data_IF_051506542043
#
_entry.id   IF_051506542043
#
_cell.length_a   1.000
_cell.length_b   1.000
_cell.length_c   1.000
_cell.angle_alpha   90.00
_cell.angle_beta   90.00
_cell.angle_gamma   90.00
#
_symmetry.space_group_name_H-M   'P 1'
#
loop_
_entity.id
_entity.type
_entity.pdbx_description
1 polymer ?
#
# COMPACT_ATOMS: atom_id res chain seq x y z
N UNK A 1 -0.03 -18.16 27.18
CA UNK A 1 0.26 -16.32 26.57
C UNK A 1 1.09 -16.41 25.78
N UNK A 2 1.33 -15.69 24.30
CA UNK A 2 2.36 -15.56 23.49
C UNK A 2 3.07 -14.72 23.99
N UNK A 3 4.52 -14.51 24.26
CA UNK A 3 5.33 -13.27 24.53
C UNK A 3 4.94 -12.73 23.38
N UNK A 4 4.70 -11.43 23.44
CA UNK A 4 4.62 -10.10 22.44
C UNK A 4 5.79 -9.64 22.65
N UNK A 5 6.82 -9.82 22.81
CA UNK A 5 8.09 -9.25 23.10
C UNK A 5 8.74 -10.22 22.14
N UNK A 6 8.67 -11.45 22.08
CA UNK A 6 9.90 -12.10 21.45
C UNK A 6 9.15 -12.88 20.05
N UNK A 7 9.88 -12.72 18.84
CA UNK A 7 9.04 -13.85 17.79
C UNK A 7 9.88 -15.13 17.75
N UNK A 8 8.93 -16.10 18.33
CA UNK A 8 9.28 -17.63 18.75
C UNK A 8 8.42 -18.40 17.91
N UNK A 9 8.73 -19.16 17.94
CA UNK A 9 8.11 -20.81 16.90
C UNK A 9 6.87 -21.07 17.40
N UNK A 10 6.14 -20.39 18.78
CA UNK A 10 4.89 -20.51 18.65
C UNK A 10 3.97 -19.29 17.70
N UNK A 11 4.62 -18.30 17.29
CA UNK A 11 4.03 -17.18 16.16
C UNK A 11 3.78 -18.02 15.13
N UNK A 12 4.90 -19.02 14.48
CA UNK A 12 4.77 -19.56 13.03
C UNK A 12 3.82 -20.63 13.19
N UNK A 13 3.88 -21.18 14.69
CA UNK A 13 3.03 -22.23 14.29
C UNK A 13 1.48 -21.77 14.88
N UNK A 14 0.96 -20.77 15.53
CA UNK A 14 0.05 -20.50 15.64
C UNK A 14 -1.02 -19.75 13.86
N UNK A 15 0.40 -19.12 13.25
CA UNK A 15 -0.02 -18.79 11.79
C UNK A 15 -0.42 -19.49 10.71
N UNK A 16 0.58 -20.98 10.71
CA UNK A 16 0.66 -22.28 10.04
C UNK A 16 -0.80 -23.42 10.44
N UNK A 17 -1.09 -23.21 11.91
CA UNK A 17 -2.44 -23.57 12.09
C UNK A 17 -3.77 -22.85 11.59
N UNK A 18 -3.80 -21.33 11.71
CA UNK A 18 -4.90 -20.45 11.09
C UNK A 18 -4.57 -20.69 9.55
N UNK A 19 -3.83 -21.18 8.50
CA UNK A 19 -3.73 -21.43 7.30
C UNK A 19 -4.38 -22.47 6.80
N UNK A 20 -3.90 -24.04 8.18
CA UNK A 20 -4.24 -24.96 7.77
C UNK A 20 -6.15 -24.93 7.84
N UNK A 21 -6.13 -23.89 9.09
CA UNK A 21 -8.39 -23.89 9.24
C UNK A 21 -8.87 -23.28 7.87
N UNK A 22 -8.19 -22.09 7.52
CA UNK A 22 -8.50 -21.88 6.20
C UNK A 22 -8.49 -22.54 5.09
N UNK A 23 -7.49 -23.26 4.61
CA UNK A 23 -7.33 -24.49 3.85
C UNK A 23 -8.44 -24.94 3.59
N UNK A 24 -8.59 -26.09 4.61
CA UNK A 24 -9.73 -27.20 5.03
C UNK A 24 -11.05 -26.57 4.88
N UNK A 25 -11.04 -25.26 5.62
CA UNK A 25 -12.95 -24.90 4.87
C UNK A 25 -12.64 -24.19 3.82
N UNK A 26 -11.93 -24.69 2.65
CA UNK A 26 -11.84 -23.76 1.44
C UNK A 26 -12.06 -22.62 1.66
N UNK A 27 -11.18 -21.72 2.67
CA UNK A 27 -11.24 -20.18 2.56
C UNK A 27 -9.95 -20.09 1.73
N UNK A 28 -9.61 -18.82 2.13
CA UNK A 28 -8.34 -18.17 1.44
C UNK A 28 -7.45 -18.39 2.65
N UNK A 29 -6.24 -18.39 2.41
CA UNK A 29 -5.11 -18.24 3.23
C UNK A 29 -4.87 -17.05 3.06
N UNK A 30 -4.62 -16.24 1.56
CA UNK A 30 -3.49 -14.88 1.46
C UNK A 30 -4.98 -14.27 1.00
N UNK A 31 -4.95 -12.94 1.04
CA UNK A 31 -5.94 -11.35 0.24
C UNK A 31 -5.00 -11.19 -1.25
N UNK A 32 -5.82 -10.95 -1.75
CA UNK A 32 -5.51 -10.34 -3.19
C UNK A 32 -5.07 -8.84 -3.18
N UNK A 33 -5.31 -8.03 -2.45
CA UNK A 33 -5.19 -6.44 -1.72
C UNK A 33 -3.80 -6.08 -2.57
N UNK A 34 -3.09 -6.37 -1.82
CA UNK A 34 -1.52 -6.04 -2.36
C UNK A 34 -0.40 -7.32 -2.07
N UNK A 35 0.72 -6.94 -2.80
CA UNK A 35 1.62 -7.72 -3.33
C UNK A 35 2.74 -7.43 -1.41
N UNK A 36 3.29 -8.79 -1.31
CA UNK A 36 3.39 -10.15 -1.85
C UNK A 36 2.05 -10.88 -1.68
N UNK A 37 1.10 -10.73 -0.27
CA UNK A 37 0.01 -11.63 -0.81
C UNK A 37 -1.19 -12.23 -1.34
N UNK A 38 -0.86 -11.03 -2.70
CA UNK A 38 -1.15 -11.17 -4.11
C UNK A 38 -0.94 -12.15 -4.86
N UNK A 39 0.77 -11.92 -4.86
CA UNK A 39 1.15 -13.54 -5.27
C UNK A 39 1.14 -14.82 -4.88
N UNK A 40 1.13 -14.88 -3.47
CA UNK A 40 0.84 -16.17 -2.57
C UNK A 40 -0.60 -16.61 -2.46
N UNK A 41 -1.46 -15.77 -2.76
CA UNK A 41 -2.76 -16.05 -3.30
C UNK A 41 -2.99 -16.79 -4.52
N UNK A 42 -1.98 -16.34 -5.62
CA UNK A 42 -2.55 -17.05 -6.93
C UNK A 42 -1.39 -18.22 -6.71
N UNK A 43 -0.58 -18.15 -6.26
CA UNK A 43 0.11 -19.99 -5.61
C UNK A 43 -1.03 -20.63 -5.21
N UNK A 44 -1.42 -19.71 -4.13
CA UNK A 44 -2.48 -20.64 -3.53
C UNK A 44 -3.70 -21.12 -4.49
N UNK A 45 -4.70 -20.56 -5.35
CA UNK A 45 -5.15 -20.95 -6.09
C UNK A 45 -4.87 -21.72 -7.21
N UNK A 46 -3.74 -21.63 -8.01
CA UNK A 46 -3.20 -22.86 -8.70
C UNK A 46 -2.98 -24.18 -7.90
N UNK A 47 -2.07 -23.87 -7.28
CA UNK A 47 -1.86 -25.55 -5.96
C UNK A 47 -3.13 -25.82 -5.75
N UNK A 48 -4.21 -25.57 -5.22
CA UNK A 48 -5.64 -26.01 -5.63
C UNK A 48 -6.18 -26.81 -6.60
N UNK A 49 -5.60 -26.19 -7.51
CA UNK A 49 -5.85 -27.00 -9.13
C UNK A 49 -5.08 -27.93 -10.17
N UNK A 50 -3.74 -27.94 -9.08
CA UNK A 50 -2.51 -29.01 -9.77
C UNK A 50 -2.19 -30.35 -8.76
N UNK A 51 -1.60 -30.90 -9.83
CA UNK A 51 -1.25 -32.17 -8.88
C UNK A 51 -0.66 -32.15 -7.96
N UNK A 52 -0.64 -33.02 -6.61
CA UNK A 52 -0.45 -33.80 -5.62
C UNK A 52 1.06 -33.29 -5.10
N UNK A 53 1.52 -31.66 -4.53
CA UNK A 53 2.58 -31.59 -3.50
C UNK A 53 1.66 -31.88 -2.37
N UNK A 54 1.74 -32.72 -1.25
CA UNK A 54 1.11 -32.71 0.42
C UNK A 54 0.65 -30.86 0.03
N UNK A 55 -0.40 -30.64 0.46
CA UNK A 55 -1.02 -29.66 0.52
C UNK A 55 -0.61 -28.60 1.58
N UNK A 56 -0.32 -29.31 2.78
CA UNK A 56 0.43 -28.90 4.24
C UNK A 56 1.89 -28.71 4.16
N UNK A 57 3.11 -29.15 2.92
CA UNK A 57 3.49 -29.16 2.99
C UNK A 57 3.82 -27.59 2.04
N UNK A 58 3.45 -27.89 0.83
CA UNK A 58 3.13 -26.31 0.53
C UNK A 58 2.56 -25.06 0.89
N UNK A 59 1.69 -24.81 1.94
CA UNK A 59 1.21 -24.53 2.94
C UNK A 59 2.61 -23.57 4.07
N UNK A 60 2.91 -24.88 4.36
CA UNK A 60 3.83 -24.81 5.59
C UNK A 60 5.42 -23.90 4.97
N UNK A 61 5.51 -23.99 3.45
CA UNK A 61 6.27 -23.15 2.85
C UNK A 61 6.36 -21.91 2.93
N UNK A 62 4.62 -21.71 2.55
CA UNK A 62 4.47 -19.85 2.34
C UNK A 62 4.38 -19.39 3.28
N UNK A 63 3.95 -19.98 4.66
CA UNK A 63 3.49 -19.23 5.77
C UNK A 63 4.98 -18.76 6.44
N UNK A 64 6.31 -19.84 6.22
CA UNK A 64 7.59 -20.15 6.43
C UNK A 64 7.99 -19.01 5.73
N UNK A 65 7.94 -18.76 4.66
CA UNK A 65 8.26 -17.74 3.96
C UNK A 65 7.63 -16.16 4.01
N UNK A 66 6.47 -16.16 4.20
CA UNK A 66 6.06 -15.02 5.03
C UNK A 66 6.50 -14.35 6.50
N UNK A 67 6.29 -15.42 6.96
CA UNK A 67 6.91 -15.08 8.80
C UNK A 67 8.14 -14.80 8.52
N UNK A 68 9.11 -15.05 7.93
CA UNK A 68 10.43 -14.99 7.51
C UNK A 68 10.85 -13.59 7.34
N UNK A 69 9.81 -13.30 6.34
CA UNK A 69 9.69 -12.07 5.75
C UNK A 69 9.13 -10.67 6.68
N UNK A 70 7.90 -10.92 7.49
CA UNK A 70 8.03 -10.39 8.64
C UNK A 70 8.16 -10.14 9.89
N UNK A 71 9.32 -11.38 10.50
CA UNK A 71 10.43 -11.48 11.15
C UNK A 71 11.76 -9.86 11.08
N UNK A 72 11.18 -9.63 10.66
CA UNK A 72 12.18 -8.08 10.58
C UNK A 72 11.73 -7.02 10.70
N UNK A 73 10.20 -6.43 10.44
CA UNK A 73 9.45 -5.96 10.77
C UNK A 73 9.42 -5.81 12.38
N UNK A 74 9.25 -6.89 13.22
CA UNK A 74 8.38 -7.16 14.17
C UNK A 74 10.25 -6.90 14.69
N UNK A 75 11.14 -7.64 14.99
CA UNK A 75 12.54 -7.45 15.57
C UNK A 75 12.85 -5.94 15.26
N UNK A 76 12.86 -4.90 14.26
CA UNK A 76 13.03 -3.53 14.43
C UNK A 76 11.72 -2.86 15.03
N UNK A 77 10.72 -3.29 15.74
CA UNK A 77 8.94 -2.67 15.49
C UNK A 77 9.16 -1.74 16.94
N UNK A 78 9.69 -1.64 17.78
CA UNK A 78 10.05 -0.58 18.66
C UNK A 78 10.84 0.55 18.20
N UNK A 79 12.34 0.00 17.68
CA UNK A 79 13.06 1.25 17.09
C UNK A 79 11.96 2.17 16.12
N UNK A 80 10.89 1.25 14.86
CA UNK A 80 10.58 2.50 14.37
C UNK A 80 9.36 2.83 15.42
N UNK A 81 8.81 2.10 16.32
CA UNK A 81 8.19 3.49 17.26
C UNK A 81 8.56 4.31 17.91
N UNK A 82 9.67 4.25 18.13
CA UNK A 82 10.16 5.29 18.75
C UNK A 82 11.00 6.11 17.88
N UNK A 83 11.04 5.94 16.74
CA UNK A 83 11.44 6.89 15.48
C UNK A 83 9.98 7.89 15.18
N UNK A 84 9.09 7.31 15.43
CA UNK A 84 7.75 8.23 14.93
C UNK A 84 7.48 8.87 16.44
N UNK A 85 7.76 8.52 17.62
CA UNK A 85 7.49 9.46 18.74
C UNK A 85 8.62 10.47 19.12
N UNK A 86 9.93 10.28 18.64
CA UNK A 86 11.36 11.38 18.66
C UNK A 86 10.77 12.32 17.51
N UNK A 87 10.74 11.63 16.52
CA UNK A 87 10.86 12.57 15.46
C UNK A 87 9.06 12.82 14.58
N UNK A 88 8.75 12.87 14.68
CA UNK A 88 7.15 13.16 14.52
C UNK A 88 6.91 13.50 12.87
N UNK A 89 8.08 12.29 12.25
CA UNK A 89 8.37 12.61 11.25
C UNK A 89 8.00 11.37 10.44
N UNK A 90 6.54 11.35 8.97
CA UNK A 90 6.32 10.39 8.29
C UNK A 90 7.41 9.80 7.61
N UNK A 91 8.87 10.72 6.81
CA UNK A 91 9.46 11.01 6.17
C UNK A 91 10.16 9.29 6.76
N UNK A 92 10.54 10.49 8.20
CA UNK A 92 11.68 9.77 9.23
C UNK A 92 11.33 8.17 9.45
N UNK A 93 10.31 7.68 10.02
CA UNK A 93 9.61 6.47 9.83
C UNK A 93 9.32 5.46 8.94
N UNK A 94 9.15 5.80 7.43
CA UNK A 94 9.07 5.60 6.13
C UNK A 94 10.72 5.14 6.50
N UNK A 95 11.65 5.80 6.06
CA UNK A 95 12.83 5.79 5.83
C UNK A 95 13.69 4.86 7.21
N UNK A 96 13.31 4.38 8.17
CA UNK A 96 13.33 3.86 9.32
C UNK A 96 13.11 2.02 8.93
N UNK A 97 11.72 2.08 8.09
CA UNK A 97 11.01 0.55 7.81
C UNK A 97 11.99 0.48 6.41
N UNK A 98 12.52 1.82 5.63
CA UNK A 98 12.88 1.19 4.39
C UNK A 98 14.44 0.02 4.93
N UNK A 99 15.54 0.74 5.73
CA UNK A 99 15.88 -0.21 6.67
C UNK A 99 15.79 -1.43 6.62
N UNK A 100 14.98 -2.09 7.26
CA UNK A 100 14.72 -3.36 7.40
C UNK A 100 14.64 -3.96 6.02
N UNK A 101 15.21 -5.56 6.11
CA UNK A 101 15.66 -6.44 5.03
C UNK A 101 14.31 -6.78 4.14
N UNK A 102 14.04 -6.66 2.93
CA UNK A 102 12.68 -7.06 2.36
C UNK A 102 11.94 -5.97 2.35
N UNK A 103 12.04 -4.53 2.79
CA UNK A 103 10.86 -3.23 2.97
C UNK A 103 11.65 -2.10 1.82
N UNK A 104 12.96 -2.48 1.69
CA UNK A 104 13.28 -1.20 0.94
C UNK A 104 13.19 -1.58 -0.47
N UNK A 105 13.69 -0.53 -1.35
CA UNK A 105 12.83 -0.03 -2.55
C UNK A 105 12.92 1.71 -2.58
N UNK A 106 12.03 1.56 -3.64
CA UNK A 106 11.31 3.02 -3.87
C UNK A 106 10.51 3.73 -2.61
N UNK A 107 10.13 2.95 -1.15
CA UNK A 107 9.37 3.86 -0.62
C UNK A 107 8.19 3.25 -0.65
N UNK A 108 7.32 2.61 -1.32
CA UNK A 108 6.06 2.49 -1.83
C UNK A 108 5.68 1.42 -0.48
N UNK A 109 6.28 0.46 -0.43
CA UNK A 109 5.84 -0.37 0.76
C UNK A 109 6.04 -0.02 2.16
N UNK A 110 6.80 0.80 2.62
CA UNK A 110 7.26 1.51 3.76
C UNK A 110 6.03 2.07 3.95
N UNK A 111 5.39 2.93 2.96
CA UNK A 111 4.53 4.08 2.91
C UNK A 111 3.24 3.33 3.23
N UNK A 112 3.30 2.76 2.44
CA UNK A 112 1.63 2.05 2.63
C UNK A 112 1.49 1.37 3.57
N UNK A 113 2.46 0.83 4.82
CA UNK A 113 2.71 0.46 6.35
C UNK A 113 2.37 1.73 6.99
N UNK A 114 3.07 2.25 6.82
CA UNK A 114 2.79 3.60 7.62
C UNK A 114 1.78 4.28 7.81
N UNK A 115 1.09 4.37 6.32
CA UNK A 115 -0.33 4.95 6.01
C UNK A 115 -1.49 4.57 7.42
N UNK A 116 -0.92 3.33 7.93
CA UNK A 116 -1.72 2.34 8.70
C UNK A 116 -1.73 3.06 9.78
N UNK A 117 -0.43 3.08 10.51
CA UNK A 117 -0.02 3.93 11.40
C UNK A 117 -0.30 5.43 11.86
N UNK A 118 -1.11 5.99 10.25
CA UNK A 118 -1.43 7.31 11.07
C UNK A 118 -2.30 7.87 11.46
N UNK A 119 -3.28 6.79 11.82
CA UNK A 119 -4.23 6.98 12.33
C UNK A 119 -4.38 6.40 14.27
N UNK A 120 -3.31 5.95 14.69
CA UNK A 120 -2.69 5.47 15.48
C UNK A 120 -2.07 6.30 16.77
N UNK A 121 -2.06 5.92 17.90
CA UNK A 121 -1.62 6.47 19.22
C UNK A 121 0.40 6.67 18.68
N UNK A 122 0.74 6.56 17.76
CA UNK A 122 2.12 6.97 17.43
C UNK A 122 2.18 8.20 16.50
N UNK A 123 0.95 8.78 15.85
CA UNK A 123 1.25 9.62 15.32
C UNK A 123 -0.49 10.90 15.37
N UNK A 124 -0.75 10.28 16.42
CA UNK A 124 -2.47 11.03 16.62
C UNK A 124 -2.15 11.35 18.45
N UNK A 125 -2.59 12.18 18.67
CA UNK A 125 -3.22 12.73 20.11
C UNK A 125 -4.59 13.03 20.08
N UNK A 126 -5.04 13.11 21.24
CA UNK A 126 -5.94 13.36 21.81
C UNK A 126 -5.81 14.74 21.77
N UNK A 127 -6.81 15.71 21.38
CA UNK A 127 -6.70 17.28 21.50
C UNK A 127 -8.15 17.86 22.39
N UNK A 128 -8.13 18.04 23.67
CA UNK A 128 -8.56 18.29 24.60
C UNK A 128 -9.77 19.93 23.90
N UNK A 129 -8.71 20.52 22.99
CA UNK A 129 -9.71 21.91 22.39
C UNK A 129 -10.53 21.48 21.62
N UNK A 130 -10.13 20.62 20.64
CA UNK A 130 -10.83 19.97 19.50
C UNK A 130 -12.01 19.10 19.62
N UNK A 131 -11.50 18.11 20.49
CA UNK A 131 -12.46 17.24 21.28
C UNK A 131 -12.64 16.22 19.96
N UNK A 132 -11.30 16.26 19.15
CA UNK A 132 -10.82 14.97 18.63
C UNK A 132 -9.35 14.90 18.37
N UNK A 133 -9.26 13.37 17.48
CA UNK A 133 -7.65 13.28 17.20
C UNK A 133 -6.77 13.51 16.37
N UNK A 134 -5.85 14.56 16.84
CA UNK A 134 -4.88 15.66 15.83
C UNK A 134 -3.49 14.64 15.46
N UNK A 135 -3.40 14.59 14.03
CA UNK A 135 -2.12 14.44 13.39
C UNK A 135 -1.19 14.81 14.43
N UNK A 136 0.18 14.56 14.86
CA UNK A 136 1.19 14.91 15.57
C UNK A 136 2.80 15.21 14.07
N UNK A 137 1.77 14.65 12.96
CA UNK A 137 3.13 14.39 12.25
C UNK A 137 3.60 15.44 11.26
N UNK A 138 4.94 16.45 11.11
CA UNK A 138 4.77 17.69 10.48
C UNK A 138 5.12 17.61 9.49
N UNK A 139 5.50 16.56 8.75
CA UNK A 139 6.36 16.37 7.06
C UNK A 139 5.22 16.19 6.15
N UNK A 140 3.97 15.51 6.73
CA UNK A 140 3.02 14.45 6.50
C UNK A 140 2.90 15.11 4.46
N UNK A 141 2.73 16.59 4.38
CA UNK A 141 2.55 17.35 3.20
C UNK A 141 3.90 17.87 2.59
N UNK A 142 5.22 17.51 3.14
CA UNK A 142 6.20 18.21 2.75
C UNK A 142 7.06 17.23 2.17
N UNK A 143 6.92 16.04 2.25
CA UNK A 143 7.65 14.67 1.91
C UNK A 143 6.61 13.87 1.89
N UNK A 144 6.62 12.55 0.19
CA UNK A 144 6.09 11.70 0.10
C UNK A 144 6.85 10.41 -0.92
N UNK A 145 6.89 9.49 -0.75
CA UNK A 145 7.63 8.76 -1.83
C UNK A 145 7.07 8.27 -3.07
N UNK A 146 7.42 8.41 -4.15
CA UNK A 146 6.88 8.35 -5.23
C UNK A 146 7.11 7.16 -5.80
N UNK A 147 5.60 5.83 -5.36
CA UNK A 147 6.39 5.00 -6.35
C UNK A 147 6.18 4.96 -7.69
N UNK A 148 6.10 3.20 -8.42
CA UNK A 148 6.06 3.12 -9.50
C UNK A 148 5.40 3.55 -10.87
N UNK A 149 3.66 3.65 -9.96
CA UNK A 149 2.39 3.75 -10.24
C UNK A 149 2.23 5.06 -10.64
N UNK A 150 2.55 6.05 -9.65
CA UNK A 150 2.47 7.53 -9.73
C UNK A 150 3.68 8.01 -10.32
N UNK A 151 4.89 7.93 -10.60
CA UNK A 151 6.11 8.03 -11.42
C UNK A 151 5.73 8.21 -12.73
N UNK A 152 4.94 6.54 -13.31
CA UNK A 152 3.52 6.85 -14.28
C UNK A 152 3.11 7.59 -14.81
N UNK A 153 2.27 7.84 -13.71
CA UNK A 153 1.25 8.99 -13.61
C UNK A 153 1.80 10.52 -14.01
N UNK A 154 3.14 10.60 -13.42
CA UNK A 154 3.55 12.00 -13.72
C UNK A 154 4.27 11.94 -14.81
N UNK A 155 5.01 10.89 -15.44
CA UNK A 155 5.85 11.08 -16.98
C UNK A 155 3.79 11.03 -18.36
N UNK A 156 3.19 10.62 -17.98
CA UNK A 156 2.59 11.08 -18.49
C UNK A 156 1.85 12.47 -18.88
N UNK A 157 1.52 12.85 -17.08
CA UNK A 157 1.37 14.56 -16.92
C UNK A 157 2.35 15.69 -18.28
N UNK A 158 3.27 15.09 -18.07
CA UNK A 158 4.76 15.66 -18.29
C UNK A 158 4.62 15.47 -20.17
N UNK A 159 3.92 14.14 -20.78
CA UNK A 159 4.14 13.99 -21.97
C UNK A 159 5.60 12.99 -22.38
N UNK A 160 5.84 12.48 -21.11
CA UNK A 160 7.27 11.54 -21.08
C UNK A 160 6.84 10.52 -21.43
N UNK A 161 7.53 9.48 -21.81
CA UNK A 161 7.80 8.32 -21.83
C UNK A 161 7.02 7.73 -20.79
N UNK A 162 6.29 6.73 -20.44
CA UNK A 162 5.49 6.19 -19.54
C UNK A 162 6.65 5.41 -18.44
N UNK A 163 7.24 4.74 -18.84
CA UNK A 163 8.03 3.75 -18.13
C UNK A 163 9.16 4.41 -17.79
N UNK A 164 9.32 5.82 -18.52
CA UNK A 164 10.92 6.27 -18.07
C UNK A 164 10.95 6.46 -16.61
N UNK A 165 12.53 5.89 -16.26
CA UNK A 165 12.57 6.63 -14.19
C UNK A 165 11.79 5.55 -13.52
N UNK A 166 10.44 5.03 -14.25
CA UNK A 166 9.45 4.37 -12.87
C UNK A 166 9.81 3.57 -12.35
N UNK A 167 11.15 2.41 -12.22
CA UNK A 167 11.82 2.03 -11.77
C UNK A 167 13.17 1.86 -11.10
N UNK A 168 13.10 3.45 -11.45
CA UNK A 168 14.56 4.00 -10.76
C UNK A 168 14.97 3.62 -9.33
N UNK A 169 16.31 3.19 -9.09
CA UNK A 169 16.71 3.21 -7.21
C UNK A 169 17.25 4.94 -7.53
N UNK A 170 17.72 5.18 -8.42
CA UNK A 170 18.90 6.38 -7.76
C UNK A 170 17.96 7.52 -6.97
N UNK A 171 18.53 8.04 -5.75
CA UNK A 171 17.94 9.40 -5.32
C UNK A 171 17.59 10.51 -5.94
N UNK A 172 18.55 10.97 -6.28
CA UNK A 172 18.29 12.42 -7.87
C UNK A 172 16.99 11.95 -8.58
N UNK A 173 16.83 10.71 -8.93
CA UNK A 173 15.48 10.59 -9.94
C UNK A 173 14.31 10.55 -8.96
N UNK A 174 14.08 9.40 -7.73
CA UNK A 174 13.35 10.55 -6.89
C UNK A 174 12.87 11.25 -5.91
N UNK A 175 13.81 12.36 -5.82
CA UNK A 175 13.92 13.31 -5.68
C UNK A 175 13.01 14.58 -6.50
N UNK A 176 13.74 14.30 -7.53
CA UNK A 176 12.70 15.13 -8.43
C UNK A 176 11.34 14.43 -8.68
N UNK A 177 11.18 13.35 -8.93
CA UNK A 177 9.59 13.01 -8.55
C UNK A 177 8.63 13.31 -7.83
N UNK A 178 9.28 13.87 -6.55
CA UNK A 178 9.11 14.30 -5.22
C UNK A 178 8.87 15.76 -5.22
N UNK A 179 9.55 16.38 -6.21
CA UNK A 179 9.06 17.72 -6.01
C UNK A 179 8.33 18.19 -7.34
N UNK A 180 8.29 17.18 -8.39
CA UNK A 180 7.11 17.38 -9.32
C UNK A 180 5.79 17.02 -8.19
N UNK A 181 5.48 15.86 -7.34
CA UNK A 181 4.51 15.77 -7.17
C UNK A 181 4.20 17.08 -5.72
N UNK A 182 5.43 17.57 -5.35
CA UNK A 182 5.19 18.78 -4.98
C UNK A 182 4.16 19.85 -5.46
N UNK A 183 5.01 19.97 -6.85
CA UNK A 183 4.53 21.17 -7.62
C UNK A 183 3.08 20.79 -7.70
N UNK A 184 2.81 19.54 -8.21
CA UNK A 184 1.21 19.41 -8.52
C UNK A 184 0.21 20.01 -7.17
N UNK A 185 0.89 19.17 -5.92
CA UNK A 185 0.75 19.21 -4.46
C UNK A 185 -0.10 20.73 -4.21
N UNK A 186 1.12 22.00 -4.68
CA UNK A 186 0.97 23.39 -4.47
C UNK A 186 -0.23 23.92 -5.17
N UNK A 187 -0.89 23.06 -6.29
CA UNK A 187 -1.72 23.66 -7.37
C UNK A 187 -2.94 23.04 -6.70
N UNK A 188 -2.80 22.68 -5.99
CA UNK A 188 -4.49 22.15 -5.47
C UNK A 188 -5.68 23.03 -5.04
N UNK A 189 -5.20 23.76 -4.48
CA UNK A 189 -6.26 24.91 -3.88
C UNK A 189 -7.45 25.77 -4.62
N UNK A 190 -6.33 25.44 -6.08
CA UNK A 190 -7.06 26.31 -7.05
C UNK A 190 -7.68 25.47 -7.92
N UNK A 191 -8.12 23.70 -7.34
CA UNK A 191 -8.72 22.99 -8.21
C UNK A 191 -9.44 21.93 -7.43
N UNK A 192 -9.25 22.05 -5.91
CA UNK A 192 -9.93 20.92 -4.76
C UNK A 192 -10.67 22.08 -4.30
N UNK A 193 -11.84 22.66 -4.07
CA UNK A 193 -12.34 23.29 -3.10
C UNK A 193 -12.96 22.32 -2.05
N UNK A 194 -12.69 22.16 -0.63
CA UNK A 194 -13.69 21.15 0.25
C UNK A 194 -14.74 21.46 0.24
N UNK A 195 -15.18 22.52 0.41
CA UNK A 195 -17.07 23.00 0.37
C UNK A 195 -17.30 22.48 -0.66
N UNK A 196 -16.56 21.78 -2.02
CA UNK A 196 -17.52 21.13 -2.71
C UNK A 196 -17.61 19.76 -2.99
N UNK A 197 -17.12 19.24 -1.51
CA UNK A 197 -17.59 17.81 -1.31
C UNK A 197 -18.92 18.08 -0.43
N UNK A 198 -19.39 16.67 0.46
CA UNK A 198 -20.67 16.99 0.75
C UNK A 198 -20.48 17.38 2.28
N UNK A 199 -21.86 18.60 2.67
CA UNK A 199 -21.49 19.31 3.18
C UNK A 199 -21.40 18.62 5.16
N UNK A 200 -21.41 17.26 5.66
CA UNK A 200 -21.52 16.97 6.36
C UNK A 200 -19.85 16.41 6.86
N UNK A 201 -18.97 16.44 6.05
CA UNK A 201 -17.43 16.21 5.94
C UNK A 201 -16.30 17.22 6.36
N UNK A 202 -16.73 17.98 7.20
CA UNK A 202 -15.83 18.80 8.03
C UNK A 202 -15.01 17.96 8.99
N UNK A 203 -13.71 17.68 8.72
CA UNK A 203 -12.53 18.09 8.21
C UNK A 203 -12.04 17.27 7.60
N UNK A 204 -12.70 16.22 7.34
CA UNK A 204 -11.79 14.93 5.80
C UNK A 204 -11.92 15.96 4.81
N UNK A 205 -12.08 16.96 4.29
CA UNK A 205 -11.96 17.58 2.86
C UNK A 205 -10.80 18.09 2.30
N UNK A 206 -9.30 17.88 3.04
CA UNK A 206 -8.54 18.33 2.73
C UNK A 206 -7.56 17.54 2.12
N UNK A 207 -7.07 17.99 0.83
CA UNK A 207 -6.20 16.61 0.16
C UNK A 207 -4.94 16.69 1.24
N UNK A 208 -4.42 15.36 1.22
CA UNK A 208 -2.86 15.45 1.41
C UNK A 208 -2.46 15.11 0.60
N UNK A 209 -0.89 15.18 0.51
CA UNK A 209 0.53 15.03 -0.43
C UNK A 209 0.50 13.66 -1.00
N UNK A 210 0.05 12.36 -0.09
CA UNK A 210 0.08 11.26 -0.41
C UNK A 210 -1.44 10.75 -0.69
N UNK A 211 -2.15 11.60 -1.15
CA UNK A 211 -3.74 11.44 -1.81
C UNK A 211 -3.53 11.93 -3.17
N UNK A 212 -2.96 13.14 -3.59
CA UNK A 212 -2.25 13.46 -4.85
C UNK A 212 -1.37 12.36 -5.34
N UNK A 213 -0.58 11.65 -4.74
CA UNK A 213 0.17 11.00 -4.53
C UNK A 213 -0.25 9.19 -5.41
N UNK A 214 -1.56 8.95 -4.79
CA UNK A 214 -2.41 7.65 -5.15
C UNK A 214 -3.02 8.22 -6.69
N UNK A 215 -3.45 9.61 -6.17
CA UNK A 215 -4.62 9.28 -7.26
C UNK A 215 -3.53 9.52 -9.08
N UNK A 216 -2.47 10.11 -9.07
CA UNK A 216 -1.34 9.62 -10.30
C UNK A 216 -1.35 8.16 -10.36
N UNK A 217 -1.47 7.24 -9.75
CA UNK A 217 -1.25 5.89 -9.63
C UNK A 217 -2.56 5.57 -9.99
N UNK A 218 -3.66 6.22 -9.62
CA UNK A 218 -4.98 5.55 -10.21
C UNK A 218 -5.03 6.05 -11.76
N UNK A 219 -4.61 7.61 -11.97
CA UNK A 219 -4.74 7.80 -13.54
C UNK A 219 -3.87 7.32 -14.55
N UNK A 220 -2.70 6.59 -13.75
CA UNK A 220 -1.90 5.70 -14.72
C UNK A 220 -2.67 4.52 -15.14
N UNK A 221 -3.33 4.01 -14.28
CA UNK A 221 -4.24 2.23 -14.54
C UNK A 221 -5.25 2.89 -15.10
N UNK A 222 -6.59 4.32 -15.41
CA UNK A 222 -7.06 4.88 -15.64
C UNK A 222 -6.58 5.28 -17.54
N UNK A 223 -5.30 5.06 -17.90
CA UNK A 223 -5.44 6.07 -18.84
C UNK A 223 -3.97 4.82 -19.62
N UNK A 224 -4.14 3.85 -19.05
CA UNK A 224 -3.34 2.45 -19.41
C UNK A 224 -4.79 1.44 -19.61
N UNK A 225 -6.10 1.53 -19.20
CA UNK A 225 -7.47 0.96 -19.55
C UNK A 225 -7.91 1.50 -20.61
N UNK A 226 -8.06 2.75 -20.48
CA UNK A 226 -8.80 3.55 -22.02
C UNK A 226 -7.70 3.46 -23.33
N UNK A 227 -6.21 3.56 -22.99
CA UNK A 227 -5.24 3.31 -24.27
C UNK A 227 -5.04 1.89 -24.44
N UNK A 228 -5.80 1.06 -23.67
CA UNK A 228 -5.59 -0.61 -23.99
C UNK A 228 -3.72 -0.95 -23.51
N UNK A 229 -3.15 -0.21 -22.79
CA UNK A 229 -1.59 -0.39 -22.50
C UNK A 229 -1.21 -1.34 -21.76
N UNK A 230 -0.72 -2.42 -21.98
CA UNK A 230 -0.57 -3.51 -20.78
C UNK A 230 -1.61 -4.09 -20.07
N UNK A 231 -1.55 -4.52 -18.97
CA UNK A 231 -2.41 -5.44 -18.47
C UNK A 231 -3.58 -4.37 -17.36
N UNK A 232 -4.04 -3.88 -17.57
CA UNK A 232 -5.35 -3.72 -16.70
C UNK A 232 -5.84 -4.52 -15.88
N UNK A 233 -6.48 -4.92 -14.60
CA UNK A 233 -7.37 -5.55 -13.88
C UNK A 233 -8.57 -5.44 -14.59
N UNK A 234 -9.33 -6.35 -15.12
CA UNK A 234 -10.85 -5.97 -15.01
C UNK A 234 -11.21 -6.56 -13.65
N UNK A 235 -12.22 -5.88 -13.29
CA UNK A 235 -12.74 -6.82 -12.00
C UNK A 235 -14.00 -6.92 -12.52
N UNK A 236 -13.75 -8.52 -12.49
CA UNK A 236 -15.14 -9.26 -12.90
C UNK A 236 -15.96 -8.83 -11.53
N UNK A 237 -17.24 -8.75 -12.04
CA UNK A 237 -18.38 -8.35 -11.15
C UNK A 237 -18.82 -9.95 -10.52
N UNK A 238 -18.95 -9.79 -9.38
CA UNK A 238 -18.63 -11.12 -8.87
C UNK A 238 -20.31 -11.69 -9.38
N UNK A 239 -20.53 -12.76 -10.33
CA UNK A 239 -21.54 -13.61 -10.55
C UNK A 239 -22.21 -12.91 -12.36
N UNK A 240 -21.45 -12.14 -13.11
CA UNK A 240 -21.29 -12.35 -14.28
C UNK A 240 -21.21 -13.22 -15.15
N UNK A 241 -22.18 -14.30 -15.41
CA UNK A 241 -21.82 -14.75 -17.02
C UNK A 241 -21.94 -14.10 -18.09
N UNK A 242 -20.51 -14.46 -18.62
CA UNK A 242 -20.70 -13.80 -20.18
C UNK A 242 -22.05 -13.77 -20.87
N UNK A 243 -22.81 -12.06 -20.88
CA UNK A 243 -23.56 -11.62 -21.88
C UNK A 243 -23.76 -10.19 -21.90
N UNK A 244 -22.38 -9.75 -21.88
CA UNK A 244 -22.99 -7.97 -22.32
C UNK A 244 -22.45 -7.90 -24.25
N UNK A 245 -23.44 -8.04 -24.71
CA UNK A 245 -22.76 -7.92 -26.43
C UNK A 245 -21.85 -6.42 -26.47
N UNK A 246 -21.48 -5.88 -27.74
CA UNK A 246 -20.58 -5.12 -27.84
C UNK A 246 -21.50 -3.23 -27.99
N UNK A 247 -23.12 -3.52 -27.38
CA UNK A 247 -23.56 -2.32 -27.83
C UNK A 247 -24.17 -1.37 -26.48
N UNK A 248 -23.60 -1.20 -25.42
CA UNK A 248 -24.07 -0.32 -24.78
C UNK A 248 -23.14 0.44 -23.87
N UNK A 249 -22.90 1.26 -24.75
CA UNK A 249 -22.00 2.80 -24.31
C UNK A 249 -22.29 3.95 -25.34
N UNK A 250 -22.84 4.39 -25.61
CA UNK A 250 -23.50 5.62 -26.50
C UNK A 250 -24.22 6.75 -25.52
N UNK A 251 -23.26 7.42 -25.20
CA UNK A 251 -23.90 9.13 -25.05
C UNK A 251 -24.37 9.15 -23.43
#
# INVERSE_FOLDING_TARGET
MLDLDAWDSRIFDAALCAARRCWQSQRAVFTEAYCPSRALRRLETAARRGPRVSAEVFLERLVRRTCKQLRGLWDHRFQIALEAERTRSWRAVIESIMRVPQFGGTGFVAKELTSDLLQTCLFCTWSEASQTWESQCEDLNGWCPVGPGARRGLNRLHGRPTNAHAYSHSQAVSDKFIQELLAIYAQRTAHWNPSDLIEDLSPAGELMLHDVQFQLCEFDKYERARLEQGRVRRYLLAGSSDSLGPDSWSA
#
